data_IF_741056510796
#
_entry.id   IF_741056510796
#
_cell.length_a   1.000
_cell.length_b   1.000
_cell.length_c   1.000
_cell.angle_alpha   90.00
_cell.angle_beta   90.00
_cell.angle_gamma   90.00
#
_symmetry.space_group_name_H-M   'P 1'
#
loop_
_entity.id
_entity.type
_entity.pdbx_description
1 polymer ?
#
# COMPACT_ATOMS: atom_id res chain seq x y z
N UNK A 1 -17.95 19.22 29.54
CA UNK A 1 -18.04 18.21 29.28
C UNK A 1 -17.13 16.90 28.86
N UNK A 2 -16.88 16.32 29.66
CA UNK A 2 -15.54 15.50 30.12
C UNK A 2 -15.88 13.70 29.97
N UNK A 3 -15.09 13.47 29.61
CA UNK A 3 -15.20 11.83 28.75
C UNK A 3 -15.72 10.47 30.45
N UNK A 4 -15.56 11.11 31.61
CA UNK A 4 -16.18 10.38 32.72
C UNK A 4 -17.70 10.66 32.35
N UNK A 5 -18.30 11.85 32.14
CA UNK A 5 -19.72 12.07 31.84
C UNK A 5 -20.45 10.29 31.24
N UNK A 6 -20.14 10.58 29.98
CA UNK A 6 -20.35 9.63 28.94
C UNK A 6 -20.36 7.89 29.40
N UNK A 7 -19.41 7.57 30.34
CA UNK A 7 -18.62 6.51 30.78
C UNK A 7 -19.98 6.29 32.17
N UNK A 8 -20.72 6.92 33.31
CA UNK A 8 -21.12 6.82 34.19
C UNK A 8 -22.92 6.40 33.38
N UNK A 9 -22.63 7.51 32.48
CA UNK A 9 -24.48 6.83 31.97
C UNK A 9 -24.63 5.75 30.77
N UNK A 10 -23.18 4.99 30.68
CA UNK A 10 -23.45 3.58 29.95
C UNK A 10 -23.35 2.51 31.47
N UNK A 11 -23.08 2.82 32.44
CA UNK A 11 -23.29 1.89 33.17
C UNK A 11 -24.73 2.01 34.03
N UNK A 12 -25.60 3.16 34.24
CA UNK A 12 -26.46 3.23 34.63
C UNK A 12 -27.65 2.55 34.02
N UNK A 13 -27.65 2.21 32.67
CA UNK A 13 -28.83 1.82 32.07
C UNK A 13 -28.63 0.22 32.03
N UNK A 14 -27.64 -0.80 32.95
CA UNK A 14 -27.33 -2.00 32.73
C UNK A 14 -27.98 -2.50 34.13
N UNK A 15 -28.82 -2.16 34.74
CA UNK A 15 -29.92 -2.59 35.95
C UNK A 15 -31.61 -2.35 36.15
N UNK A 16 -31.59 -1.68 35.00
CA UNK A 16 -33.48 -1.50 34.52
C UNK A 16 -33.61 -1.80 33.27
N UNK A 17 -34.16 -3.61 33.35
CA UNK A 17 -34.83 -4.01 32.03
C UNK A 17 -34.73 -5.04 31.48
N UNK A 18 -34.77 -6.45 32.56
CA UNK A 18 -35.70 -7.73 32.11
C UNK A 18 -36.81 -7.25 31.49
N UNK A 19 -36.83 -7.26 29.79
CA UNK A 19 -38.08 -7.67 28.76
C UNK A 19 -37.18 -8.14 27.69
N UNK A 20 -37.03 -8.90 27.16
CA UNK A 20 -37.28 -9.43 25.80
C UNK A 20 -36.51 -8.45 24.67
N UNK A 21 -35.61 -8.58 24.69
CA UNK A 21 -34.82 -7.81 23.16
C UNK A 21 -32.75 -8.24 23.44
N UNK A 22 -32.72 -9.30 22.55
CA UNK A 22 -31.20 -9.69 22.25
C UNK A 22 -31.11 -8.34 21.16
N UNK A 23 -30.43 -7.30 21.69
CA UNK A 23 -29.44 -6.91 20.98
C UNK A 23 -28.16 -7.45 20.95
N UNK A 24 -27.67 -8.20 19.11
CA UNK A 24 -26.62 -8.56 19.38
C UNK A 24 -25.44 -7.79 19.48
N UNK A 25 -25.27 -7.82 20.97
CA UNK A 25 -23.67 -7.37 21.20
C UNK A 25 -22.79 -7.91 21.05
N UNK A 26 -21.81 -7.51 20.20
CA UNK A 26 -20.92 -8.54 19.61
C UNK A 26 -21.10 -9.03 18.37
N UNK A 27 -21.42 -8.24 17.10
CA UNK A 27 -20.81 -8.80 15.49
C UNK A 27 -19.15 -8.51 16.09
N UNK A 28 -18.51 -9.53 16.38
CA UNK A 28 -16.77 -9.91 16.69
C UNK A 28 -17.02 -9.91 15.02
N UNK A 29 -17.39 -8.85 13.89
CA UNK A 29 -17.06 -9.24 12.87
C UNK A 29 -16.27 -9.61 11.84
N UNK A 30 -16.44 -10.50 11.18
CA UNK A 30 -15.29 -11.00 10.20
C UNK A 30 -15.31 -10.17 9.29
N UNK A 31 -14.30 -9.73 9.00
CA UNK A 31 -13.76 -8.88 8.36
C UNK A 31 -13.96 -9.56 7.05
N UNK A 32 -14.60 -8.17 5.95
CA UNK A 32 -15.07 -8.66 4.94
C UNK A 32 -14.06 -9.23 3.52
N UNK A 33 -14.64 -9.92 2.99
CA UNK A 33 -13.91 -10.95 1.94
C UNK A 33 -13.48 -9.73 1.01
N UNK A 34 -12.67 -9.47 0.57
CA UNK A 34 -12.06 -8.80 -0.86
C UNK A 34 -12.44 -8.91 -1.98
N UNK A 35 -13.62 -8.07 -2.55
CA UNK A 35 -14.36 -8.68 -3.73
C UNK A 35 -13.05 -9.35 -4.84
N UNK A 36 -13.84 -9.58 -5.47
CA UNK A 36 -12.87 -10.29 -6.66
C UNK A 36 -12.50 -9.23 -7.64
N UNK A 37 -11.42 -9.18 -8.40
CA UNK A 37 -10.50 -8.20 -9.02
C UNK A 37 -9.93 -8.84 -10.26
N UNK A 38 -10.11 -8.63 -11.33
CA UNK A 38 -9.13 -8.31 -12.91
C UNK A 38 -9.27 -7.45 -13.73
N UNK A 39 -8.49 -7.56 -14.48
CA UNK A 39 -8.08 -6.28 -15.63
C UNK A 39 -9.10 -5.83 -16.42
N UNK A 40 -10.23 -6.83 -16.62
CA UNK A 40 -11.54 -6.46 -17.09
C UNK A 40 -12.53 -6.25 -16.39
N UNK A 41 -12.34 -6.27 -14.78
CA UNK A 41 -13.35 -5.25 -13.99
C UNK A 41 -12.61 -5.34 -12.44
N UNK A 42 -12.68 -3.96 -12.43
CA UNK A 42 -11.81 -3.49 -11.11
C UNK A 42 -13.07 -3.27 -10.46
N UNK A 43 -12.85 -3.82 -8.83
CA UNK A 43 -14.56 -3.55 -8.10
C UNK A 43 -13.65 -2.19 -7.63
N UNK A 44 -14.97 -1.82 -6.14
CA UNK A 44 -14.62 -0.06 -6.11
C UNK A 44 -14.02 -0.29 -4.77
N UNK A 45 -12.83 0.31 -5.18
CA UNK A 45 -11.63 0.60 -4.20
C UNK A 45 -11.77 1.70 -3.29
N UNK A 46 -11.93 1.78 -2.18
CA UNK A 46 -11.74 2.72 -1.01
C UNK A 46 -10.88 3.19 0.06
N UNK A 47 -9.17 3.99 0.35
CA UNK A 47 -8.58 3.63 1.07
C UNK A 47 -7.52 4.89 0.87
N UNK A 48 -6.47 4.62 1.16
CA UNK A 48 -5.15 5.94 1.67
C UNK A 48 -4.20 5.74 0.62
N UNK A 49 -3.05 6.58 0.41
CA UNK A 49 -1.85 6.31 0.62
C UNK A 49 -1.04 6.39 1.59
N UNK A 50 -0.17 5.21 1.83
CA UNK A 50 0.91 5.10 2.91
C UNK A 50 2.28 5.68 2.29
N UNK A 51 2.84 6.91 2.44
CA UNK A 51 4.37 7.48 2.42
C UNK A 51 5.31 6.93 3.16
N UNK A 52 4.96 6.02 4.05
CA UNK A 52 6.72 5.11 4.20
C UNK A 52 7.45 4.99 3.90
N UNK A 53 7.68 4.75 2.52
CA UNK A 53 8.78 4.56 1.79
C UNK A 53 8.72 5.08 0.76
N UNK A 54 8.39 6.68 0.86
CA UNK A 54 7.91 7.58 -0.23
C UNK A 54 9.15 8.39 -0.41
N UNK A 55 9.92 8.47 0.25
CA UNK A 55 11.47 9.15 0.26
C UNK A 55 12.68 8.51 0.59
N UNK A 56 13.43 8.06 -0.01
CA UNK A 56 14.65 7.55 0.75
C UNK A 56 15.74 8.15 1.27
N UNK A 57 16.08 8.79 2.54
CA UNK A 57 16.77 9.18 3.38
C UNK A 57 18.09 9.01 3.18
N UNK A 58 18.51 7.63 2.53
CA UNK A 58 19.93 7.48 2.62
C UNK A 58 20.34 7.12 3.38
N UNK A 59 19.47 6.32 4.77
CA UNK A 59 19.86 5.58 6.14
C UNK A 59 18.78 4.35 6.33
N UNK A 60 19.79 3.20 6.30
CA UNK A 60 18.63 2.12 6.87
C UNK A 60 18.10 2.23 7.95
N UNK A 61 16.85 2.41 7.98
CA UNK A 61 15.69 2.72 9.09
C UNK A 61 15.06 1.50 9.93
N UNK A 62 14.98 0.98 10.50
CA UNK A 62 14.23 -0.45 11.64
C UNK A 62 12.66 0.69 11.54
N UNK A 63 12.31 1.69 11.40
CA UNK A 63 10.86 2.28 11.43
C UNK A 63 10.35 2.03 9.91
N UNK A 64 11.28 1.79 9.05
CA UNK A 64 10.51 1.34 7.46
C UNK A 64 9.78 0.90 6.88
N UNK A 65 8.84 0.45 6.20
CA UNK A 65 7.65 -0.40 5.91
C UNK A 65 6.93 0.11 6.82
N UNK A 66 5.45 -0.86 6.92
CA UNK A 66 4.40 -0.87 7.18
C UNK A 66 4.24 -1.30 8.76
N UNK A 67 3.50 -0.99 9.51
CA UNK A 67 2.69 -1.19 10.45
C UNK A 67 1.20 -1.24 10.77
N UNK A 68 0.73 -2.99 11.80
CA UNK A 68 -0.53 -2.88 11.63
C UNK A 68 -1.50 -2.39 11.76
N UNK A 69 -1.19 -1.42 13.43
CA UNK A 69 -2.18 -0.19 12.95
C UNK A 69 -2.71 0.61 11.90
N UNK A 70 -2.15 0.71 11.03
CA UNK A 70 -2.01 1.22 9.86
C UNK A 70 -3.43 0.72 8.75
N UNK A 71 -2.91 -0.54 9.33
CA UNK A 71 -4.08 -1.72 8.35
C UNK A 71 -5.87 -1.89 8.98
N UNK A 72 -4.99 -2.00 10.29
CA UNK A 72 -6.48 -2.75 11.00
C UNK A 72 -7.33 -0.80 11.24
N UNK A 73 -6.57 0.21 11.17
CA UNK A 73 -7.44 1.45 11.20
C UNK A 73 -8.28 1.71 9.87
N UNK A 74 -7.46 1.53 8.54
CA UNK A 74 -8.63 0.87 7.67
C UNK A 74 -9.39 0.30 7.39
N UNK A 75 -9.26 -1.05 7.76
CA UNK A 75 -10.29 -2.00 7.89
C UNK A 75 -11.46 -1.75 8.84
N UNK A 76 -11.68 -1.56 10.26
CA UNK A 76 -12.12 -0.94 11.20
C UNK A 76 -12.90 0.19 10.54
N UNK A 77 -12.33 0.82 9.96
CA UNK A 77 -13.23 2.13 9.30
C UNK A 77 -13.81 1.72 7.93
N UNK A 78 -13.80 0.88 7.43
CA UNK A 78 -14.67 0.36 6.05
C UNK A 78 -14.10 0.78 4.93
N UNK A 79 -12.20 0.75 4.98
CA UNK A 79 -11.75 0.95 3.80
C UNK A 79 -11.22 -0.47 3.48
N UNK A 80 -10.72 -0.78 2.31
CA UNK A 80 -10.82 -1.87 1.59
C UNK A 80 -9.52 -1.76 0.87
N UNK A 81 -8.63 -0.82 0.41
CA UNK A 81 -7.46 -0.42 -0.14
C UNK A 81 -7.03 0.53 0.29
N UNK A 82 -5.28 0.38 -0.12
CA UNK A 82 -4.15 1.15 0.08
C UNK A 82 -2.73 0.89 -0.83
N UNK A 83 -2.89 2.17 -1.51
CA UNK A 83 -1.44 2.42 -2.12
C UNK A 83 -0.71 2.88 -1.20
N UNK A 84 0.88 2.06 -1.73
CA UNK A 84 2.31 2.04 -1.17
C UNK A 84 2.82 2.81 -2.16
N UNK A 85 3.34 3.93 -1.68
CA UNK A 85 3.98 4.87 -2.37
C UNK A 85 5.47 5.20 -1.99
N UNK A 86 6.16 3.97 -3.67
CA UNK A 86 7.59 3.54 -2.92
C UNK A 86 8.30 4.05 -3.64
N UNK A 87 9.74 4.00 -3.12
CA UNK A 87 11.07 4.80 -3.56
C UNK A 87 11.94 3.59 -4.18
N UNK A 88 12.47 3.20 -5.35
CA UNK A 88 12.89 2.35 -6.06
C UNK A 88 14.55 1.74 -4.94
N UNK A 89 14.85 2.63 -4.80
CA UNK A 89 16.03 2.95 -3.82
C UNK A 89 15.61 2.72 -2.93
N UNK A 90 14.77 2.02 -1.64
CA UNK A 90 14.98 1.47 -0.73
C UNK A 90 15.20 -0.44 -0.98
N UNK A 91 14.88 -0.94 -2.07
CA UNK A 91 14.77 -1.80 -2.96
C UNK A 91 16.15 -2.34 -3.36
N UNK A 92 17.22 -1.66 -3.64
CA UNK A 92 18.81 -2.04 -3.70
C UNK A 92 20.20 -1.53 -2.42
N UNK A 93 21.28 -2.10 -2.65
CA UNK A 93 21.96 -1.64 -2.28
C UNK A 93 22.94 -0.77 -2.94
N UNK A 94 23.53 0.11 -2.08
CA UNK A 94 24.50 0.93 -2.70
C UNK A 94 23.86 2.21 -3.37
N UNK A 95 24.90 1.68 -4.56
CA UNK A 95 24.81 2.82 -6.02
C UNK A 95 24.49 2.14 -7.35
N UNK A 96 24.29 0.93 -7.33
CA UNK A 96 24.04 -0.33 -8.60
C UNK A 96 22.43 -0.53 -8.64
N UNK A 97 21.86 0.04 -9.41
CA UNK A 97 20.59 -0.05 -9.41
C UNK A 97 19.91 -1.87 -9.68
N UNK A 98 20.86 -2.72 -9.49
CA UNK A 98 20.46 -4.07 -10.23
C UNK A 98 20.96 -4.70 -9.03
N UNK A 99 21.56 -4.23 -7.66
CA UNK A 99 22.05 -5.07 -6.80
C UNK A 99 20.49 -5.00 -5.65
N UNK A 100 19.77 -5.64 -5.64
CA UNK A 100 18.51 -6.08 -5.29
C UNK A 100 18.92 -6.05 -3.31
N UNK A 101 17.83 -5.82 -2.52
CA UNK A 101 18.43 -5.37 -1.36
C UNK A 101 17.12 -6.29 -1.07
N UNK A 102 17.08 -7.33 -0.47
CA UNK A 102 16.46 -8.28 0.13
C UNK A 102 15.35 -7.39 1.61
N UNK A 103 16.66 -7.19 2.27
CA UNK A 103 15.94 -6.26 3.52
C UNK A 103 14.89 -5.52 3.35
N UNK A 104 14.76 -4.23 2.18
CA UNK A 104 13.95 -3.49 1.47
C UNK A 104 12.95 -3.84 1.08
N UNK A 105 13.09 -5.32 0.64
CA UNK A 105 11.70 -5.64 -0.67
C UNK A 105 11.01 -6.53 0.94
N UNK A 106 11.59 -6.99 2.05
CA UNK A 106 10.69 -7.54 3.17
C UNK A 106 9.89 -6.95 3.81
N UNK A 107 9.72 -5.31 3.81
CA UNK A 107 8.55 -4.70 4.29
C UNK A 107 7.35 -4.45 3.23
N UNK A 108 7.66 -4.84 1.76
CA UNK A 108 6.74 -5.08 0.95
C UNK A 108 5.66 -6.47 1.18
N UNK A 109 6.66 -7.70 1.57
CA UNK A 109 5.93 -8.73 1.78
C UNK A 109 5.23 -8.51 3.16
N UNK A 110 5.93 -7.52 4.34
CA UNK A 110 5.17 -7.28 5.40
C UNK A 110 3.92 -6.96 5.22
N UNK A 111 3.99 -5.76 3.79
CA UNK A 111 2.58 -5.13 3.83
C UNK A 111 1.57 -5.63 3.02
N UNK A 112 2.23 -6.75 2.46
CA UNK A 112 0.93 -7.54 1.84
C UNK A 112 0.64 -8.46 2.60
N UNK A 113 1.18 -9.04 3.57
CA UNK A 113 0.30 -9.76 4.61
C UNK A 113 0.11 -8.93 5.40
N UNK A 114 0.11 -7.99 6.01
CA UNK A 114 -1.01 -6.62 6.47
C UNK A 114 -2.69 -6.78 6.14
N UNK A 115 -1.96 -6.51 4.46
CA UNK A 115 -2.96 -6.38 3.80
C UNK A 115 -4.13 -7.43 3.87
N UNK A 116 -3.85 -8.60 3.58
CA UNK A 116 -4.45 -10.01 3.51
C UNK A 116 -4.83 -10.11 5.21
N UNK A 117 -4.30 -9.96 6.54
CA UNK A 117 -4.80 -10.31 7.69
C UNK A 117 -6.13 -9.12 7.59
N UNK A 118 -5.97 -8.00 6.98
CA UNK A 118 -6.93 -7.10 7.40
C UNK A 118 -7.81 -6.90 6.42
N UNK A 119 -8.44 -7.31 5.08
CA UNK A 119 -9.05 -7.10 4.21
C UNK A 119 -8.93 -6.24 3.85
N UNK A 120 -7.62 -5.47 3.46
CA UNK A 120 -6.97 -4.48 2.77
C UNK A 120 -6.53 -4.93 1.40
N UNK A 121 -6.98 -4.42 0.36
CA UNK A 121 -5.83 -4.71 -1.31
C UNK A 121 -5.04 -4.00 -1.40
N UNK A 122 -3.89 -4.37 -1.34
CA UNK A 122 -2.68 -3.54 -1.04
C UNK A 122 -2.10 -2.92 -2.99
N UNK A 123 -1.57 -2.16 -3.07
CA UNK A 123 -1.16 -1.56 -4.27
C UNK A 123 0.08 -1.10 -4.57
N UNK A 124 0.80 -1.37 -4.82
CA UNK A 124 2.51 -1.45 -4.89
C UNK A 124 3.06 0.07 -6.27
N UNK A 125 3.23 1.11 -6.12
CA UNK A 125 3.52 2.02 -6.85
C UNK A 125 4.89 2.94 -6.81
N UNK A 126 6.06 2.69 -7.98
CA UNK A 126 6.65 3.92 -7.72
C UNK A 126 6.30 5.36 -7.70
N UNK A 127 6.46 5.76 -6.91
CA UNK A 127 6.55 7.45 -6.50
C UNK A 127 7.90 7.78 -7.11
N UNK A 128 8.49 7.07 -6.88
CA UNK A 128 9.77 7.11 -7.47
C UNK A 128 10.40 5.48 -8.17
N UNK A 129 10.80 5.88 -9.79
CA UNK A 129 11.01 4.64 -10.33
C UNK A 129 12.54 5.05 -10.88
N UNK A 130 13.52 3.83 -11.39
CA UNK A 130 14.65 4.23 -11.91
C UNK A 130 14.36 5.43 -13.21
N UNK A 131 15.25 6.56 -12.98
CA UNK A 131 15.13 7.41 -13.59
C UNK A 131 13.58 8.24 -14.06
N UNK A 132 12.36 8.07 -13.38
CA UNK A 132 11.51 9.09 -13.22
C UNK A 132 11.09 9.39 -12.36
N UNK A 133 10.87 10.51 -11.72
CA UNK A 133 9.74 11.02 -10.28
C UNK A 133 8.80 12.47 -10.73
N UNK A 134 7.69 12.40 -10.81
CA UNK A 134 7.47 13.88 -11.16
C UNK A 134 7.84 15.19 -10.05
N UNK A 135 8.43 14.87 -8.37
CA UNK A 135 9.07 15.59 -7.75
C UNK A 135 10.84 15.38 -7.88
N UNK A 136 10.81 15.38 -8.72
CA UNK A 136 12.40 14.89 -9.34
C UNK A 136 12.63 16.42 -10.36
N UNK A 137 14.16 17.21 -10.44
CA UNK A 137 14.44 18.18 -10.57
C UNK A 137 14.64 18.47 -12.18
N UNK A 138 13.98 17.73 -12.76
CA UNK A 138 13.36 17.31 -14.46
C UNK A 138 15.07 16.80 -14.71
N UNK A 139 15.72 16.41 -14.14
CA UNK A 139 16.44 15.13 -14.32
C UNK A 139 16.20 13.58 -14.10
N UNK A 140 15.29 13.78 -13.56
CA UNK A 140 14.53 12.33 -13.30
C UNK A 140 13.84 12.02 -14.88
N UNK A 141 14.05 12.55 -15.98
CA UNK A 141 13.22 11.89 -17.04
C UNK A 141 13.86 10.98 -17.60
N UNK A 142 15.03 10.99 -17.71
CA UNK A 142 15.95 9.69 -17.92
C UNK A 142 14.90 8.61 -18.61
N UNK A 143 14.07 7.61 -17.83
CA UNK A 143 13.30 6.90 -18.32
C UNK A 143 12.41 6.42 -19.89
N UNK A 144 12.17 8.18 -19.82
CA UNK A 144 11.90 8.17 -21.38
C UNK A 144 12.66 8.53 -22.52
N UNK A 145 14.07 9.05 -22.23
CA UNK A 145 15.17 8.89 -23.32
C UNK A 145 16.08 7.91 -23.55
N UNK A 146 16.43 7.20 -22.17
CA UNK A 146 17.54 6.35 -22.40
C UNK A 146 16.85 4.73 -22.55
N UNK A 147 17.44 4.00 -23.43
CA UNK A 147 16.52 2.39 -23.35
C UNK A 147 17.08 1.30 -22.56
N UNK A 148 18.78 2.09 -21.57
CA UNK A 148 19.55 1.22 -20.71
C UNK A 148 18.72 1.61 -19.58
N UNK A 149 17.96 2.62 -19.35
CA UNK A 149 16.99 3.45 -18.30
C UNK A 149 15.78 2.58 -18.06
N UNK A 150 15.21 2.59 -19.11
CA UNK A 150 14.21 1.41 -19.38
C UNK A 150 14.43 0.25 -19.13
N UNK A 151 15.23 -0.65 -19.21
CA UNK A 151 15.83 -1.91 -19.13
C UNK A 151 15.88 -2.36 -17.88
N UNK A 152 16.96 -1.02 -17.00
CA UNK A 152 16.64 -1.22 -15.44
C UNK A 152 15.24 -1.46 -14.77
N UNK A 153 14.34 -0.06 -15.20
CA UNK A 153 13.28 0.14 -14.45
C UNK A 153 12.18 -1.22 -14.96
N UNK A 154 12.45 -1.82 -16.19
CA UNK A 154 11.89 -3.11 -16.29
C UNK A 154 12.65 -4.42 -15.69
N UNK A 155 13.39 -4.26 -15.35
CA UNK A 155 13.93 -4.99 -14.50
C UNK A 155 13.84 -5.25 -13.00
N UNK A 156 13.51 -3.85 -12.59
CA UNK A 156 12.81 -3.54 -11.07
C UNK A 156 11.55 -4.09 -10.97
N UNK A 157 10.45 -4.15 -11.98
CA UNK A 157 9.51 -4.66 -12.04
C UNK A 157 9.55 -6.01 -11.88
N UNK A 158 10.50 -6.42 -13.25
CA UNK A 158 10.30 -8.06 -13.59
C UNK A 158 10.84 -8.61 -12.17
N UNK A 159 11.45 -8.11 -11.29
CA UNK A 159 11.87 -8.71 -9.73
C UNK A 159 10.89 -8.63 -8.61
N UNK A 160 10.43 -7.62 -8.88
CA UNK A 160 8.58 -7.51 -7.95
C UNK A 160 7.51 -8.54 -8.53
N UNK A 161 7.58 -8.70 -10.01
CA UNK A 161 6.65 -9.57 -10.25
C UNK A 161 6.76 -11.05 -10.25
N UNK A 162 8.29 -11.35 -10.49
CA UNK A 162 8.81 -13.16 -10.38
C UNK A 162 8.10 -12.81 -8.38
N UNK A 163 8.50 -11.92 -7.13
CA UNK A 163 8.70 -12.09 -5.37
C UNK A 163 7.29 -12.45 -5.48
N UNK A 164 5.73 -12.22 -6.32
CA UNK A 164 4.99 -12.03 -5.74
C UNK A 164 4.26 -12.48 -7.30
N UNK A 165 4.91 -13.74 -7.27
CA UNK A 165 4.21 -14.57 -8.62
C UNK A 165 3.40 -15.93 -7.86
N UNK A 166 2.07 -15.61 -8.44
CA UNK A 166 1.14 -16.39 -7.62
C UNK A 166 0.08 -15.54 -6.93
N UNK A 167 0.61 -14.60 -6.27
CA UNK A 167 -0.62 -13.69 -5.70
C UNK A 167 -2.27 -13.34 -6.21
N UNK A 168 -2.79 -13.28 -5.40
CA UNK A 168 -4.07 -13.09 -6.16
C UNK A 168 -4.38 -11.72 -6.37
N UNK A 169 -4.80 -11.45 -7.45
CA UNK A 169 -5.40 -9.87 -7.74
C UNK A 169 -5.90 -9.18 -6.85
N UNK A 170 -6.70 -9.80 -6.24
CA UNK A 170 -7.92 -9.40 -5.31
C UNK A 170 -7.14 -8.82 -3.41
N UNK A 171 -5.57 -9.32 -3.83
CA UNK A 171 -4.77 -8.83 -2.16
C UNK A 171 -3.58 -7.91 -3.29
N UNK A 172 -3.18 -7.87 -4.54
CA UNK A 172 -2.30 -7.27 -4.99
C UNK A 172 -2.49 -6.58 -6.44
N UNK A 173 -2.10 -5.22 -6.54
CA UNK A 173 -2.16 -5.05 -7.88
C UNK A 173 -0.68 -3.92 -7.86
N UNK A 174 -0.28 -3.63 -9.28
CA UNK A 174 0.76 -3.00 -9.48
C UNK A 174 0.33 -1.51 -10.27
N UNK A 175 0.90 -0.09 -9.83
CA UNK A 175 0.45 0.58 -10.62
C UNK A 175 1.83 1.50 -10.99
N UNK A 176 2.77 1.30 -12.24
CA UNK A 176 3.93 1.20 -12.63
C UNK A 176 4.66 2.19 -12.27
N UNK A 177 3.87 3.33 -12.44
CA UNK A 177 4.25 5.03 -11.87
C UNK A 177 3.28 6.10 -11.85
N UNK A 178 3.79 6.82 -10.29
CA UNK A 178 3.01 7.68 -10.12
C UNK A 178 2.91 8.81 -11.12
N UNK A 179 2.00 9.12 -11.39
CA UNK A 179 1.82 10.62 -12.83
C UNK A 179 2.81 10.59 -13.36
N UNK A 180 3.32 10.12 -14.45
CA UNK A 180 4.31 9.90 -15.73
C UNK A 180 3.50 11.46 -16.69
N UNK A 181 4.87 12.36 -16.50
CA UNK A 181 4.67 13.32 -17.00
C UNK A 181 5.91 13.52 -18.15
N UNK A 182 6.20 14.82 -18.89
CA UNK A 182 7.19 15.49 -20.08
C UNK A 182 7.48 14.24 -21.19
N UNK A 183 6.45 13.66 -21.35
CA UNK A 183 5.73 12.46 -22.14
C UNK A 183 5.19 13.12 -23.35
N UNK A 184 5.61 12.67 -24.55
CA UNK A 184 4.19 12.86 -25.29
C UNK A 184 3.67 11.56 -26.35
N UNK A 185 2.51 11.09 -26.67
CA UNK A 185 2.27 10.36 -27.20
C UNK A 185 3.05 9.25 -28.00
N UNK A 186 3.79 9.96 -29.31
CA UNK A 186 5.02 9.44 -30.20
C UNK A 186 5.77 8.76 -29.47
N UNK A 187 6.34 9.36 -28.00
CA UNK A 187 7.80 8.82 -27.33
C UNK A 187 7.37 7.28 -27.05
N UNK A 188 5.74 6.79 -26.65
CA UNK A 188 5.56 5.49 -25.93
C UNK A 188 4.80 4.66 -26.63
N UNK A 189 4.70 5.13 -28.19
CA UNK A 189 3.99 3.81 -29.06
C UNK A 189 4.72 2.94 -29.75
#
# INVERSE_FOLDING_TARGET
MHRREVLELLVSLATAGILGGSCPLAFAGQKPELPDASFQKLPRWYGFNLPNMKHFDGRRNPRWGFEDWQFDTLSTRGFNFVRLQLDYRYFINGRDPLDFNAEGLSHLDKALELGKKHGVHVNFSFYRAPGFSITGNGRDVALWKDDRVVEICAKHWAHIAERYKGERNIHLSFNLFNEPTWVTPERYR
#
